data_IF_559759107116
#
_entry.id   IF_559759107116
#
_cell.length_a   1.000
_cell.length_b   1.000
_cell.length_c   1.000
_cell.angle_alpha   90.00
_cell.angle_beta   90.00
_cell.angle_gamma   90.00
#
_symmetry.space_group_name_H-M   'P 1'
#
loop_
_entity.id
_entity.type
_entity.pdbx_description
1 polymer ?
#
# COMPACT_ATOMS: atom_id res chain seq x y z
N UNK A 1 -27.19 -19.57 -13.47
CA UNK A 1 -26.34 -18.54 -14.25
C UNK A 1 -26.38 -16.89 -13.49
N UNK A 2 -25.20 -16.91 -12.65
CA UNK A 2 -25.03 -15.44 -12.42
C UNK A 2 -24.05 -15.09 -12.65
N UNK A 3 -24.20 -13.72 -13.66
CA UNK A 3 -22.90 -13.21 -13.82
C UNK A 3 -22.45 -12.04 -12.99
N UNK A 4 -21.30 -12.18 -12.08
CA UNK A 4 -20.98 -10.87 -11.44
C UNK A 4 -20.01 -10.19 -12.17
N UNK A 5 -20.49 -9.39 -13.15
CA UNK A 5 -19.31 -8.33 -13.73
C UNK A 5 -19.00 -7.23 -12.74
N UNK A 6 -18.20 -7.90 -12.11
CA UNK A 6 -17.03 -6.59 -11.23
C UNK A 6 -16.28 -5.84 -12.69
N UNK A 7 -17.09 -4.76 -12.67
CA UNK A 7 -16.47 -3.45 -13.04
C UNK A 7 -15.78 -3.56 -12.32
N UNK A 8 -14.01 -3.35 -12.26
CA UNK A 8 -13.25 -2.91 -11.29
C UNK A 8 -13.16 -1.50 -11.81
N UNK A 9 -13.83 -0.27 -11.28
CA UNK A 9 -13.41 1.11 -11.35
C UNK A 9 -11.91 1.07 -10.86
N UNK A 10 -11.18 1.29 -11.51
CA UNK A 10 -10.04 1.63 -10.44
C UNK A 10 -9.59 2.99 -10.62
N UNK A 11 -10.12 4.05 -10.05
CA UNK A 11 -9.97 5.39 -10.10
C UNK A 11 -8.41 5.91 -9.90
N UNK A 12 -8.17 6.77 -11.13
CA UNK A 12 -6.78 7.23 -10.78
C UNK A 12 -6.27 7.31 -9.37
N UNK A 13 -5.14 6.54 -8.82
CA UNK A 13 -4.33 7.39 -7.67
C UNK A 13 -4.31 8.32 -7.68
N UNK A 14 -4.65 9.30 -6.57
CA UNK A 14 -4.53 10.57 -6.56
C UNK A 14 -3.60 10.97 -5.54
N UNK A 15 -2.68 12.19 -5.63
CA UNK A 15 -2.06 12.34 -4.89
C UNK A 15 -2.17 12.57 -3.32
N UNK A 16 -3.59 12.76 -3.03
CA UNK A 16 -4.07 12.51 -1.62
C UNK A 16 -3.79 11.25 -1.12
N UNK A 17 -4.01 10.20 -2.00
CA UNK A 17 -3.80 8.55 -1.68
C UNK A 17 -2.71 8.18 -1.18
N UNK A 18 -1.52 8.48 -2.07
CA UNK A 18 0.23 8.65 -1.25
C UNK A 18 -0.09 8.92 -0.11
N UNK A 19 -0.14 10.32 0.22
CA UNK A 19 0.03 11.02 1.85
C UNK A 19 -1.16 9.93 2.69
N UNK A 20 -2.48 9.36 2.67
CA UNK A 20 -2.96 9.00 3.61
C UNK A 20 -2.39 7.62 3.50
N UNK A 21 -2.08 7.18 2.54
CA UNK A 21 -0.97 5.91 2.58
C UNK A 21 0.01 5.81 3.68
N UNK A 22 1.13 6.88 3.49
CA UNK A 22 1.95 7.27 4.60
C UNK A 22 1.96 7.01 5.72
N UNK A 23 0.49 7.87 6.09
CA UNK A 23 0.37 8.33 7.61
C UNK A 23 -0.52 7.35 8.16
N UNK A 24 -0.86 6.25 7.56
CA UNK A 24 -1.78 5.02 7.86
C UNK A 24 -1.00 3.84 8.18
N UNK A 25 0.00 3.55 7.34
CA UNK A 25 1.08 2.84 6.62
C UNK A 25 1.76 3.00 8.36
N UNK A 26 2.47 4.14 8.60
CA UNK A 26 3.45 4.53 9.65
C UNK A 26 2.29 4.41 10.91
N UNK A 27 1.34 4.54 11.00
CA UNK A 27 0.53 3.91 12.35
C UNK A 27 0.41 2.32 12.70
N UNK A 28 0.02 1.43 11.88
CA UNK A 28 0.81 0.18 11.39
C UNK A 28 1.70 -0.05 11.88
N UNK A 29 2.75 0.31 11.63
CA UNK A 29 4.02 -0.44 11.47
C UNK A 29 4.25 0.11 12.91
N UNK A 30 3.74 1.26 13.75
CA UNK A 30 4.39 1.32 14.97
C UNK A 30 3.90 1.14 16.17
N UNK A 31 2.23 0.88 15.99
CA UNK A 31 1.47 0.33 16.86
C UNK A 31 0.89 -0.67 16.92
N UNK A 32 0.78 -1.23 15.75
CA UNK A 32 0.05 -2.79 15.55
C UNK A 32 -1.58 -2.36 15.84
N UNK A 33 -1.87 -1.18 14.96
CA UNK A 33 -3.41 -1.08 15.12
C UNK A 33 -3.68 -2.12 14.06
N UNK A 34 -4.63 -2.84 14.45
CA UNK A 34 -4.91 -3.85 13.49
C UNK A 34 -5.81 -3.22 12.13
N UNK A 35 -6.99 -2.63 12.73
CA UNK A 35 -7.62 -1.93 11.51
C UNK A 35 -7.11 -0.93 10.68
N UNK A 36 -6.08 -0.25 10.80
CA UNK A 36 -5.27 0.29 10.20
C UNK A 36 -4.24 -0.32 9.43
N UNK A 37 -3.60 -1.08 9.69
CA UNK A 37 -2.89 -2.72 8.57
C UNK A 37 -3.69 -2.77 7.91
N UNK A 38 -4.85 -3.34 8.27
CA UNK A 38 -5.87 -3.75 6.93
C UNK A 38 -6.31 -2.68 6.06
N UNK A 39 -6.58 -1.36 6.57
CA UNK A 39 -7.02 -0.16 5.41
C UNK A 39 -5.72 0.12 4.55
N UNK A 40 -4.42 -0.04 5.61
CA UNK A 40 -3.06 0.27 4.95
C UNK A 40 -2.82 -0.69 3.76
N UNK A 41 -3.12 -1.89 3.97
CA UNK A 41 -3.31 -3.11 2.61
C UNK A 41 -4.28 -3.25 1.87
N UNK A 42 -5.16 -2.42 1.63
CA UNK A 42 -6.23 -2.08 0.65
C UNK A 42 -5.55 -0.69 -0.09
N UNK A 43 -5.33 0.04 0.88
CA UNK A 43 -4.97 1.08 -0.15
C UNK A 43 -3.52 0.62 -1.09
N UNK A 44 -2.42 0.19 -0.67
CA UNK A 44 -1.35 -0.30 -0.73
C UNK A 44 -1.65 -1.13 -2.58
N UNK A 45 -2.35 -2.02 -2.38
CA UNK A 45 -3.05 -2.32 -3.26
C UNK A 45 -3.55 -1.92 -4.39
N UNK A 46 -4.41 -1.08 -3.90
CA UNK A 46 -5.32 -0.40 -4.93
C UNK A 46 -4.18 0.45 -5.79
N UNK A 47 -3.36 0.96 -5.22
CA UNK A 47 -1.75 1.81 -5.51
C UNK A 47 -1.35 1.39 -6.10
N UNK A 48 -1.13 0.05 -6.29
CA UNK A 48 -0.39 -1.20 -6.79
C UNK A 48 -0.82 -1.54 -7.99
N UNK A 49 -1.91 -1.49 -8.24
CA UNK A 49 -2.66 -2.28 -9.54
C UNK A 49 -2.85 -0.80 -10.49
N UNK A 50 -3.25 0.34 -9.91
CA UNK A 50 -2.97 1.62 -10.73
C UNK A 50 -1.17 2.33 -11.06
N UNK A 51 0.04 1.17 -10.31
CA UNK A 51 1.56 1.65 -10.98
C UNK A 51 1.03 0.15 -11.98
N UNK A 52 0.46 -0.94 -11.93
CA UNK A 52 0.69 -1.80 -12.94
C UNK A 52 0.26 -1.34 -13.85
N UNK A 53 -1.15 -0.64 -14.16
CA UNK A 53 -1.92 -0.61 -15.33
C UNK A 53 -1.31 0.98 -16.19
N UNK A 54 -0.57 1.55 -15.35
CA UNK A 54 0.37 2.38 -15.88
C UNK A 54 2.34 2.22 -16.28
N UNK A 55 2.33 1.14 -16.26
CA UNK A 55 3.44 0.51 -16.30
C UNK A 55 4.96 1.11 -15.24
N UNK A 56 4.16 1.37 -14.19
CA UNK A 56 4.94 2.26 -13.35
C UNK A 56 5.98 0.93 -12.04
N UNK A 57 6.46 0.04 -12.93
CA UNK A 57 7.25 -1.16 -12.47
C UNK A 57 7.36 -0.79 -11.24
N UNK A 58 8.58 0.08 -11.37
CA UNK A 58 9.53 0.11 -9.69
C UNK A 58 8.66 0.88 -8.50
N UNK A 59 7.27 1.56 -8.97
CA UNK A 59 6.63 1.78 -7.70
C UNK A 59 5.41 0.52 -7.48
N UNK A 60 5.46 -0.02 -8.33
CA UNK A 60 4.30 -1.28 -7.66
C UNK A 60 5.34 -2.61 -6.99
N UNK A 61 6.25 -2.43 -7.71
CA UNK A 61 7.05 -3.50 -6.89
C UNK A 61 7.69 -2.84 -5.04
N UNK A 62 7.88 -1.72 -5.06
CA UNK A 62 8.27 -1.14 -3.87
C UNK A 62 6.54 -1.05 -2.85
N UNK A 63 5.34 -0.85 -3.79
CA UNK A 63 3.94 -0.85 -3.10
C UNK A 63 4.04 -2.34 -2.72
N UNK A 64 4.50 -3.66 -3.34
CA UNK A 64 4.21 -4.83 -3.51
C UNK A 64 5.47 -5.29 -1.92
N UNK A 65 6.32 -4.74 -1.71
CA UNK A 65 6.99 -4.72 -0.61
C UNK A 65 6.27 -3.98 0.95
N UNK A 66 5.87 -2.68 0.38
CA UNK A 66 5.00 -2.50 1.69
C UNK A 66 3.73 -3.42 1.82
N UNK A 67 3.06 -3.83 1.42
CA UNK A 67 2.27 -4.49 1.05
C UNK A 67 2.95 -6.07 2.29
N UNK A 68 3.77 -6.11 1.86
CA UNK A 68 4.28 -7.76 2.88
C UNK A 68 4.88 -7.52 3.95
N UNK A 69 5.42 -5.90 3.98
CA UNK A 69 5.78 -5.40 5.77
C UNK A 69 4.25 -5.09 6.20
N UNK A 70 3.45 -4.81 5.72
CA UNK A 70 2.08 -4.41 6.64
C UNK A 70 1.74 -6.04 7.19
N UNK A 71 1.55 -6.75 6.48
CA UNK A 71 1.27 -8.40 6.53
C UNK A 71 1.92 -8.84 7.59
N UNK A 72 3.65 -8.60 7.29
CA UNK A 72 4.65 -9.32 8.46
C UNK A 72 4.04 -8.16 9.95
N UNK A 73 3.88 -7.31 10.07
CA UNK A 73 3.46 -6.21 11.01
C UNK A 73 1.94 -6.64 12.05
N UNK A 74 1.44 -7.45 10.61
CA UNK A 74 0.07 -8.12 11.37
C UNK A 74 0.10 -9.46 12.05
N UNK A 75 1.06 -10.30 11.55
CA UNK A 75 1.30 -11.50 12.08
C UNK A 75 2.23 -11.35 13.21
N UNK A 76 2.75 -9.99 13.94
CA UNK A 76 3.80 -9.88 14.52
C UNK A 76 5.19 -9.97 14.68
N UNK A 77 5.33 -10.41 13.29
CA UNK A 77 6.83 -10.43 12.51
C UNK A 77 7.35 -9.65 11.68
N UNK A 78 6.82 -8.28 12.06
CA UNK A 78 6.88 -7.04 11.27
C UNK A 78 8.51 -6.86 11.91
N UNK A 79 9.15 -6.18 10.86
CA UNK A 79 10.34 -5.83 10.49
C UNK A 79 11.02 -4.48 11.59
N UNK A 80 9.78 -3.87 12.27
CA UNK A 80 9.61 -2.63 12.79
C UNK A 80 10.10 -1.70 12.40
N UNK A 81 11.17 -0.98 12.92
CA UNK A 81 11.78 0.52 12.22
C UNK A 81 12.56 0.50 10.47
N UNK A 82 12.77 -0.99 10.05
CA UNK A 82 12.72 -1.07 8.90
C UNK A 82 12.08 -0.66 7.89
N UNK A 83 11.10 -1.06 8.58
CA UNK A 83 9.78 -1.03 7.52
C UNK A 83 9.27 0.21 7.27
N UNK A 84 9.21 1.02 8.51
CA UNK A 84 9.10 2.45 8.68
C UNK A 84 10.24 3.52 7.59
N UNK A 85 11.34 3.00 7.61
CA UNK A 85 12.49 3.79 6.48
C UNK A 85 12.11 2.97 5.33
N UNK A 86 11.97 2.23 4.80
CA UNK A 86 11.22 1.55 3.74
C UNK A 86 9.77 2.24 3.08
N UNK A 87 9.12 2.86 3.73
CA UNK A 87 7.73 3.16 3.80
C UNK A 87 8.19 4.72 3.38
N UNK A 88 9.08 5.62 3.53
CA UNK A 88 9.73 6.68 3.07
C UNK A 88 9.78 6.32 1.65
N UNK A 89 10.92 5.28 1.60
CA UNK A 89 11.84 4.76 -0.04
C UNK A 89 10.20 4.33 -0.93
N UNK A 90 9.25 4.14 -0.51
CA UNK A 90 8.67 3.49 -1.08
C UNK A 90 7.39 5.12 -1.28
N UNK A 91 7.18 5.74 -1.24
CA UNK A 91 6.22 7.02 -1.06
C UNK A 91 7.38 7.86 -2.15
N UNK A 92 8.31 8.09 -1.95
CA UNK A 92 9.51 8.39 -3.20
C UNK A 92 9.76 7.89 -4.26
N UNK A 93 9.32 6.69 -4.30
CA UNK A 93 9.73 5.89 -5.54
C UNK A 93 8.29 5.75 -6.57
N UNK A 94 7.26 6.32 -5.78
CA UNK A 94 5.78 6.38 -6.34
C UNK A 94 5.60 7.66 -6.48
N UNK A 95 6.62 8.92 -6.35
CA UNK A 95 5.70 9.93 -6.57
C UNK A 95 5.59 10.10 -7.87
N UNK A 96 4.71 10.83 -8.54
CA UNK A 96 3.81 10.69 -9.74
C UNK A 96 2.77 9.61 -10.25
N UNK A 97 2.41 8.78 -9.27
CA UNK A 97 1.61 8.45 -9.58
C UNK A 97 0.24 9.04 -9.10
#
# INVERSE_FOLDING_TARGET
MFSVSVLAFNPPARSGDLRSLQSISAQCLRAFVLPDCQRALVMAETLQRSASSREAFPCQTLLLGLQADLIMQQLGEGRGASALKDLQATIRGCTGL
#
